data_IF_664793583117
#
_entry.id   IF_664793583117
#
_cell.length_a   1.000
_cell.length_b   1.000
_cell.length_c   1.000
_cell.angle_alpha   90.00
_cell.angle_beta   90.00
_cell.angle_gamma   90.00
#
_symmetry.space_group_name_H-M   'P 1'
#
loop_
_entity.id
_entity.type
_entity.pdbx_description
1 polymer ?
#
# COMPACT_ATOMS: atom_id res chain seq x y z
N UNK A 1 -17.51 25.12 -28.54
CA UNK A 1 -16.41 24.26 -28.10
C UNK A 1 -16.06 22.68 -28.95
N UNK A 2 -14.94 22.62 -29.45
CA UNK A 2 -14.86 21.73 -30.67
C UNK A 2 -14.50 20.56 -29.92
N UNK A 3 -15.45 19.45 -30.12
CA UNK A 3 -14.81 17.83 -29.59
C UNK A 3 -13.66 17.47 -29.43
N UNK A 4 -12.66 17.79 -30.72
CA UNK A 4 -11.79 17.65 -30.97
C UNK A 4 -10.34 18.13 -29.39
N UNK A 5 -10.72 19.52 -29.46
CA UNK A 5 -9.70 20.22 -28.56
C UNK A 5 -10.50 19.62 -26.76
N UNK A 6 -12.02 19.52 -26.35
CA UNK A 6 -12.22 18.92 -25.40
C UNK A 6 -11.41 17.12 -25.34
N UNK A 7 -11.22 16.60 -25.76
CA UNK A 7 -10.85 15.26 -26.35
C UNK A 7 -9.42 15.00 -25.75
N UNK A 8 -8.66 16.35 -26.08
CA UNK A 8 -7.43 16.15 -26.03
C UNK A 8 -6.69 17.04 -24.32
N UNK A 9 -7.92 17.85 -23.76
CA UNK A 9 -7.89 18.14 -22.23
C UNK A 9 -8.54 16.67 -21.82
N UNK A 10 -9.03 15.82 -22.24
CA UNK A 10 -9.48 14.71 -21.23
C UNK A 10 -8.30 13.90 -20.72
N UNK A 11 -7.53 13.68 -22.16
CA UNK A 11 -6.27 12.80 -22.35
C UNK A 11 -5.09 12.96 -21.46
N UNK A 12 -5.26 15.15 -21.61
CA UNK A 12 -3.89 15.59 -20.74
C UNK A 12 -4.17 15.05 -19.13
N UNK A 13 -5.39 15.50 -18.82
CA UNK A 13 -6.02 15.45 -17.94
C UNK A 13 -5.69 14.02 -16.99
N UNK A 14 -6.48 12.75 -17.52
CA UNK A 14 -5.95 11.35 -17.39
C UNK A 14 -4.14 11.48 -17.02
N UNK A 15 -3.47 11.69 -18.19
CA UNK A 15 -2.08 11.56 -18.23
C UNK A 15 -1.48 12.23 -17.19
N UNK A 16 -1.89 13.32 -16.63
CA UNK A 16 -1.45 14.05 -15.47
C UNK A 16 -2.07 13.27 -13.84
N UNK A 17 -3.33 13.39 -14.07
CA UNK A 17 -3.52 12.33 -12.81
C UNK A 17 -3.08 11.42 -12.47
N UNK A 18 -2.94 10.39 -13.71
CA UNK A 18 -1.95 9.16 -13.58
C UNK A 18 -0.27 9.02 -13.19
N UNK A 19 0.47 10.28 -13.67
CA UNK A 19 1.48 9.98 -13.09
C UNK A 19 1.90 10.78 -11.88
N UNK A 20 0.88 11.99 -11.58
CA UNK A 20 0.94 12.69 -10.25
C UNK A 20 0.11 11.99 -9.31
N UNK A 21 -0.21 10.37 -9.66
CA UNK A 21 -0.86 9.75 -8.73
C UNK A 21 -0.01 9.37 -7.30
N UNK A 22 1.14 8.55 -7.64
CA UNK A 22 2.21 8.49 -6.17
C UNK A 22 2.47 10.00 -5.33
N UNK A 23 2.53 11.24 -5.72
CA UNK A 23 2.82 12.39 -5.33
C UNK A 23 1.11 12.62 -3.93
N UNK A 24 -0.20 12.21 -4.33
CA UNK A 24 -0.99 13.02 -3.74
C UNK A 24 -0.89 11.76 -2.22
N UNK A 25 -1.30 12.28 -1.31
CA UNK A 25 -1.30 11.84 0.00
C UNK A 25 -2.29 10.09 -0.21
N UNK A 26 -2.77 10.16 -1.06
CA UNK A 26 -3.70 8.79 -1.34
C UNK A 26 -3.31 8.34 -2.85
N UNK A 27 -2.03 7.49 -2.72
CA UNK A 27 -1.67 7.13 -4.16
C UNK A 27 -2.86 6.66 -4.90
N UNK A 28 -2.44 6.66 -5.94
CA UNK A 28 -3.95 5.25 -6.62
C UNK A 28 -3.43 4.23 -6.64
N UNK A 29 -4.45 3.42 -6.33
CA UNK A 29 -4.07 1.91 -5.99
C UNK A 29 -3.39 1.40 -4.65
N UNK A 30 -2.78 2.30 -4.10
CA UNK A 30 -2.09 1.96 -2.63
C UNK A 30 -3.42 1.61 -1.88
N UNK A 31 -2.78 0.48 -0.87
CA UNK A 31 -3.05 0.43 0.35
C UNK A 31 -4.25 0.92 0.87
N UNK A 32 -5.76 1.21 1.34
CA UNK A 32 -6.15 1.97 2.51
C UNK A 32 -5.72 2.02 3.76
N UNK A 33 -4.77 0.61 3.96
CA UNK A 33 -4.06 0.98 5.43
C UNK A 33 -2.03 1.60 5.75
N UNK A 34 -2.06 1.85 6.46
CA UNK A 34 -0.47 2.01 6.53
C UNK A 34 0.05 0.45 6.66
N UNK A 35 0.99 0.32 5.48
CA UNK A 35 1.85 -0.52 4.83
C UNK A 35 3.32 -0.68 4.85
N UNK A 36 4.28 0.71 5.45
CA UNK A 36 5.54 1.62 5.37
C UNK A 36 6.33 0.52 6.51
N UNK A 37 7.73 -0.21 5.94
CA UNK A 37 8.29 -0.31 7.17
C UNK A 37 8.78 0.60 7.24
N UNK A 38 9.47 0.45 8.89
CA UNK A 38 9.16 -0.88 9.72
C UNK A 38 8.31 -0.95 9.98
N UNK A 39 7.30 -2.38 10.30
CA UNK A 39 5.91 -2.53 10.32
C UNK A 39 5.43 -1.97 11.95
N UNK A 40 4.65 -0.61 11.10
CA UNK A 40 4.69 0.13 12.51
C UNK A 40 4.16 -0.33 13.44
N UNK A 41 2.44 -1.84 12.99
CA UNK A 41 2.03 -1.69 14.03
C UNK A 41 1.37 -3.40 13.67
N UNK A 42 2.73 -3.81 13.73
CA UNK A 42 2.67 -5.32 13.68
C UNK A 42 3.42 -5.83 15.27
N UNK A 43 1.96 -6.40 15.84
CA UNK A 43 1.93 -7.02 17.29
C UNK A 43 2.46 -8.22 17.59
N UNK A 44 3.71 -8.27 18.34
CA UNK A 44 4.15 -9.52 18.66
C UNK A 44 3.83 -9.98 19.93
N UNK A 45 3.40 -11.28 20.56
CA UNK A 45 3.23 -11.52 21.54
C UNK A 45 4.02 -12.83 21.93
N UNK A 46 4.44 -13.52 23.32
CA UNK A 46 5.36 -14.65 23.42
C UNK A 46 4.88 -14.82 24.73
N UNK A 47 4.28 -16.08 25.32
CA UNK A 47 3.90 -16.26 26.36
C UNK A 47 4.84 -16.38 27.65
N UNK A 48 4.46 -16.99 28.59
CA UNK A 48 5.82 -17.16 30.04
C UNK A 48 6.04 -18.26 29.64
N UNK A 49 5.06 -19.42 29.51
CA UNK A 49 5.56 -20.49 29.20
C UNK A 49 6.44 -20.99 28.26
N UNK A 50 7.10 -19.96 27.50
CA UNK A 50 8.97 -19.95 26.69
C UNK A 50 9.45 -19.61 27.13
N UNK A 51 10.70 -20.59 26.65
CA UNK A 51 12.27 -20.32 27.15
C UNK A 51 12.48 -18.75 26.32
N UNK A 52 11.96 -18.28 25.76
CA UNK A 52 12.02 -16.93 24.82
C UNK A 52 11.37 -15.96 25.79
N UNK A 53 10.17 -15.55 26.29
CA UNK A 53 10.21 -15.33 27.66
C UNK A 53 10.92 -14.90 28.62
N UNK A 54 11.51 -15.93 29.05
CA UNK A 54 12.58 -16.20 30.02
C UNK A 54 14.21 -15.10 29.41
N UNK A 55 14.27 -15.68 28.71
CA UNK A 55 15.26 -15.06 28.05
C UNK A 55 15.33 -13.50 27.43
N UNK A 56 14.25 -13.07 26.95
CA UNK A 56 13.86 -11.60 26.93
C UNK A 56 13.66 -10.69 28.27
N UNK A 57 13.30 -11.16 29.03
CA UNK A 57 12.72 -10.36 30.08
C UNK A 57 13.89 -10.56 31.23
N UNK A 58 15.05 -11.61 30.94
CA UNK A 58 16.24 -11.30 31.42
C UNK A 58 16.93 -10.57 30.80
N UNK A 59 17.47 -10.65 29.64
CA UNK A 59 18.58 -9.85 28.42
C UNK A 59 17.93 -8.31 28.93
N UNK A 60 16.20 -8.11 29.04
CA UNK A 60 16.02 -6.80 28.94
C UNK A 60 15.76 -5.67 30.02
N UNK A 61 15.98 -6.76 31.38
CA UNK A 61 15.80 -6.75 33.18
C UNK A 61 14.15 -6.10 33.09
N UNK A 62 13.09 -6.71 32.80
CA UNK A 62 11.54 -6.65 32.90
C UNK A 62 11.45 -7.80 33.61
N UNK A 63 10.61 -6.99 34.86
CA UNK A 63 10.09 -7.62 35.92
C UNK A 63 8.53 -8.71 35.98
N UNK A 64 8.87 -9.91 35.64
CA UNK A 64 7.46 -10.51 35.46
C UNK A 64 6.32 -10.03 36.43
N UNK A 65 6.21 -9.44 37.63
CA UNK A 65 5.68 -9.25 38.24
C UNK A 65 4.97 -7.64 37.99
N UNK A 66 5.42 -7.24 37.19
CA UNK A 66 5.25 -5.78 36.75
C UNK A 66 4.17 -5.88 35.84
N UNK A 67 3.49 -7.19 35.50
CA UNK A 67 2.26 -7.35 34.21
C UNK A 67 1.39 -6.68 34.67
N UNK A 68 1.24 -5.83 33.40
CA UNK A 68 -0.50 -5.16 33.09
C UNK A 68 -1.82 -5.90 32.90
N UNK A 69 -2.45 -5.96 33.71
CA UNK A 69 -3.86 -6.74 33.23
C UNK A 69 -4.35 -6.13 32.34
N UNK A 70 -4.50 -7.19 31.44
CA UNK A 70 -5.66 -6.33 29.72
C UNK A 70 -6.82 -5.72 30.59
N UNK A 71 -7.69 -6.28 31.19
CA UNK A 71 -8.29 -5.76 31.92
C UNK A 71 -8.57 -4.27 32.40
N UNK A 72 -7.51 -3.85 32.57
CA UNK A 72 -7.09 -1.98 33.61
C UNK A 72 -7.09 -1.37 32.22
N UNK A 73 -6.81 -2.45 30.99
CA UNK A 73 -6.05 -1.37 29.67
C UNK A 73 -7.59 -0.47 29.13
N UNK A 74 -7.04 0.59 28.48
CA UNK A 74 -8.17 1.35 27.77
C UNK A 74 -9.29 -0.09 26.46
N UNK A 75 -10.59 0.37 26.17
CA UNK A 75 -10.60 -0.48 25.38
C UNK A 75 -10.26 -1.15 24.25
N UNK A 76 -9.94 0.26 23.37
CA UNK A 76 -8.72 -0.23 21.92
C UNK A 76 -7.59 -1.13 22.50
N UNK A 77 -6.73 -0.90 23.50
CA UNK A 77 -5.84 -1.54 23.83
C UNK A 77 -6.17 -2.59 24.49
N UNK A 78 -6.70 -3.09 24.83
CA UNK A 78 -7.37 -4.37 25.38
C UNK A 78 -7.46 -4.87 24.16
N UNK A 79 -8.67 -4.47 23.44
CA UNK A 79 -8.48 -5.72 22.26
C UNK A 79 -7.77 -5.91 21.07
N UNK A 80 -6.61 -5.06 21.15
CA UNK A 80 -4.98 -5.37 20.37
C UNK A 80 -4.55 -6.17 20.92
N UNK A 81 -4.52 -6.20 22.11
CA UNK A 81 -3.85 -7.64 23.12
C UNK A 81 -4.51 -8.91 22.90
N UNK A 82 -5.81 -8.70 23.43
CA UNK A 82 -6.70 -10.10 22.85
C UNK A 82 -6.80 -10.29 21.12
N UNK A 83 -7.04 -9.69 20.73
CA UNK A 83 -6.84 -9.95 19.23
C UNK A 83 -5.02 -10.43 18.63
N UNK A 84 -4.22 -10.38 19.47
CA UNK A 84 -2.82 -11.01 19.53
C UNK A 84 -2.75 -12.15 20.13
N UNK A 85 -3.16 -12.70 20.73
CA UNK A 85 -3.02 -13.73 21.49
C UNK A 85 -4.01 -14.92 21.52
N UNK A 86 -5.05 -14.00 20.75
CA UNK A 86 -6.21 -15.31 20.13
C UNK A 86 -5.83 -15.70 19.04
N UNK A 87 -4.50 -15.66 18.27
CA UNK A 87 -4.01 -15.96 16.57
C UNK A 87 -3.41 -17.37 17.52
N UNK A 88 -2.96 -18.05 16.50
CA UNK A 88 -2.55 -19.36 16.85
C UNK A 88 -0.43 -18.32 16.81
N UNK A 89 0.39 -18.94 17.31
CA UNK A 89 1.89 -19.03 16.94
C UNK A 89 2.59 -19.30 15.94
N UNK A 90 3.62 -18.54 15.69
CA UNK A 90 3.82 -18.82 14.46
C UNK A 90 5.07 -19.87 14.80
N UNK A 91 6.13 -20.55 13.52
CA UNK A 91 6.91 -21.90 13.97
C UNK A 91 8.13 -21.50 14.67
N UNK A 92 8.20 -20.03 15.31
CA UNK A 92 8.68 -19.72 16.24
C UNK A 92 8.69 -19.68 17.81
N UNK A 93 7.16 -19.08 17.64
CA UNK A 93 6.11 -19.46 18.79
C UNK A 93 6.06 -18.00 19.61
N UNK A 94 5.96 -17.14 17.85
CA UNK A 94 5.62 -15.67 18.41
C UNK A 94 3.95 -15.90 17.73
N UNK A 95 2.81 -15.25 18.78
CA UNK A 95 1.73 -14.95 17.96
C UNK A 95 1.81 -13.32 17.41
N UNK A 96 1.43 -13.41 16.52
CA UNK A 96 1.30 -11.95 15.41
C UNK A 96 -0.41 -11.42 15.03
N UNK A 97 0.04 -10.08 15.42
CA UNK A 97 -1.41 -9.42 14.61
C UNK A 97 -0.64 -8.01 13.93
N UNK A 98 -1.15 -7.81 12.87
CA UNK A 98 -1.16 -7.00 11.86
C UNK A 98 -2.14 -5.71 12.52
N UNK A 99 -1.98 -4.39 13.26
CA UNK A 99 -3.34 -3.62 13.32
C UNK A 99 -3.27 -3.18 11.96
N UNK A 100 -4.47 -3.07 11.24
CA UNK A 100 -4.80 -2.09 10.62
C UNK A 100 -4.64 -0.61 10.61
N UNK A 101 -3.96 0.15 10.69
CA UNK A 101 -4.42 1.23 11.04
C UNK A 101 -4.40 2.43 9.43
N UNK A 102 -5.62 3.05 9.19
CA UNK A 102 -5.62 3.99 7.80
C UNK A 102 -4.97 4.91 7.59
N UNK A 103 -4.57 4.63 6.30
CA UNK A 103 -3.95 6.02 5.77
C UNK A 103 -4.72 7.27 6.04
N UNK A 104 -3.65 8.84 6.22
CA UNK A 104 -4.72 9.99 6.14
C UNK A 104 -5.29 10.41 4.83
N UNK A 105 -6.10 10.57 4.60
CA UNK A 105 -7.32 11.06 3.91
C UNK A 105 -7.82 10.16 3.46
N UNK A 106 -7.88 8.80 3.93
CA UNK A 106 -9.67 8.17 3.50
C UNK A 106 -10.54 8.18 3.98
N UNK A 107 -11.30 8.64 3.49
CA UNK A 107 -13.13 9.18 3.64
C UNK A 107 -13.83 8.03 4.74
N UNK A 108 -13.34 6.81 4.20
CA UNK A 108 -14.08 5.74 4.89
C UNK A 108 -12.57 4.83 5.79
N UNK A 109 -13.32 4.75 7.05
CA UNK A 109 -12.06 4.14 7.55
C UNK A 109 -13.04 3.27 8.04
N UNK A 110 -12.55 1.39 8.50
CA UNK A 110 -13.68 0.53 9.05
C UNK A 110 -12.67 -0.15 10.30
N UNK A 111 -11.18 0.18 10.10
CA UNK A 111 -10.22 -0.06 11.39
C UNK A 111 -9.93 1.53 12.48
N UNK A 112 -8.88 1.06 12.91
CA UNK A 112 -8.28 2.24 13.58
C UNK A 112 -7.36 3.52 12.90
N UNK A 113 -8.16 5.08 13.02
CA UNK A 113 -7.55 6.00 12.69
C UNK A 113 -6.13 6.39 13.30
N UNK A 114 -6.30 5.56 14.67
CA UNK A 114 -4.76 6.19 15.32
C UNK A 114 -4.28 4.85 16.08
N UNK A 115 -3.34 4.13 16.08
CA UNK A 115 -3.06 3.24 16.82
C UNK A 115 -3.45 3.27 18.32
N UNK A 116 -3.55 3.02 19.32
CA UNK A 116 -3.99 2.74 20.69
C UNK A 116 -2.80 3.31 21.53
N UNK A 117 -2.73 4.76 22.13
CA UNK A 117 -2.01 5.19 22.59
C UNK A 117 -1.49 4.97 24.41
N UNK A 118 -1.98 3.49 24.34
CA UNK A 118 -1.37 2.67 25.48
C UNK A 118 0.38 1.78 25.47
N UNK A 119 0.73 1.96 23.87
CA UNK A 119 1.44 1.04 23.39
C UNK A 119 2.54 2.00 22.76
N UNK A 120 3.86 1.68 22.92
CA UNK A 120 4.72 3.02 21.79
C UNK A 120 5.19 1.97 21.02
N UNK A 121 4.53 2.51 19.74
CA UNK A 121 4.37 2.07 17.85
C UNK A 121 5.92 2.49 17.27
N UNK A 122 5.99 2.32 16.19
CA UNK A 122 7.31 2.49 15.60
C UNK A 122 8.80 2.18 15.75
N UNK A 123 9.81 2.83 15.60
CA UNK A 123 11.13 2.91 16.16
C UNK A 123 11.54 3.13 17.77
N UNK A 124 11.88 2.64 18.68
CA UNK A 124 11.72 2.46 20.15
C UNK A 124 12.79 1.54 20.36
N UNK A 125 13.48 1.91 21.82
CA UNK A 125 14.66 0.82 22.57
C UNK A 125 13.91 -0.43 23.46
N UNK A 126 13.87 -1.08 23.69
CA UNK A 126 13.34 -2.86 24.18
C UNK A 126 12.06 -1.89 25.54
N UNK A 127 12.70 -1.48 25.97
CA UNK A 127 11.91 -0.94 27.61
C UNK A 127 10.62 0.25 26.74
N UNK A 128 10.25 0.80 26.16
CA UNK A 128 9.16 1.11 25.52
C UNK A 128 8.40 0.59 24.41
N UNK A 129 8.73 -0.42 23.75
CA UNK A 129 7.93 -0.87 22.80
C UNK A 129 7.66 -3.02 23.42
N UNK A 130 8.08 -3.40 24.34
CA UNK A 130 7.89 -3.83 24.92
C UNK A 130 6.97 -3.80 26.49
N UNK A 131 5.90 -4.46 26.65
CA UNK A 131 5.04 -4.41 27.90
C UNK A 131 5.04 -6.12 27.97
N UNK A 132 4.78 -6.07 29.22
CA UNK A 132 4.10 -7.88 30.15
C UNK A 132 2.73 -7.39 30.33
N UNK A 133 1.97 -8.37 29.59
CA UNK A 133 0.21 -8.14 29.80
C UNK A 133 -0.40 -9.15 30.19
N UNK A 134 -1.05 -9.49 31.07
CA UNK A 134 -1.83 -10.35 31.77
C UNK A 134 -2.93 -10.58 30.87
N UNK A 135 -3.14 -11.55 30.23
CA UNK A 135 -5.06 -11.57 29.91
C UNK A 135 -5.18 -12.99 30.58
N UNK A 136 -6.39 -13.03 31.04
CA UNK A 136 -6.92 -14.23 31.40
C UNK A 136 -6.61 -14.85 32.47
N UNK A 137 -5.33 -14.60 32.70
CA UNK A 137 -4.61 -14.97 33.85
C UNK A 137 -3.06 -15.89 33.62
N UNK A 138 -3.05 -15.18 32.16
CA UNK A 138 -1.86 -16.12 31.40
C UNK A 138 -0.75 -14.61 30.82
N UNK A 139 0.48 -14.51 31.13
CA UNK A 139 1.18 -13.85 31.01
C UNK A 139 1.79 -13.82 29.70
N UNK A 140 2.00 -12.53 28.98
CA UNK A 140 2.81 -12.54 27.30
C UNK A 140 3.36 -11.31 27.79
N UNK A 141 4.63 -11.25 26.97
CA UNK A 141 6.00 -10.57 26.61
C UNK A 141 5.15 -9.53 24.95
N UNK A 142 4.70 -8.95 25.11
CA UNK A 142 3.38 -7.88 24.04
C UNK A 142 4.52 -6.87 23.64
N UNK A 143 5.16 -7.10 22.23
CA UNK A 143 5.78 -5.87 21.27
C UNK A 143 5.29 -5.86 20.51
N UNK A 144 5.16 -4.41 20.43
CA UNK A 144 4.06 -3.02 19.36
C UNK A 144 5.42 -2.50 18.33
N UNK A 145 6.30 -2.35 18.88
CA UNK A 145 7.06 -1.37 17.84
C UNK A 145 8.39 -2.57 17.58
N UNK A 146 9.36 -1.68 16.74
CA UNK A 146 10.46 -2.24 16.73
C UNK A 146 11.75 -1.37 16.96
N UNK A 147 13.11 -2.57 17.36
CA UNK A 147 14.18 -1.79 17.95
C UNK A 147 15.08 -1.45 16.94
N UNK A 148 15.62 0.01 17.19
CA UNK A 148 16.83 0.85 16.56
C UNK A 148 17.97 -0.67 15.86
N UNK A 149 17.86 -0.68 14.40
CA UNK A 149 18.85 -1.28 13.97
C UNK A 149 18.27 -3.06 13.56
N UNK A 150 17.31 -3.25 14.16
CA UNK A 150 16.29 -4.46 13.70
C UNK A 150 15.78 -4.00 12.49
N UNK A 151 15.94 -2.76 10.96
CA UNK A 151 15.62 -2.67 10.10
C UNK A 151 16.21 -2.80 9.04
N UNK A 152 15.65 -3.94 8.19
CA UNK A 152 15.97 -4.58 7.25
C UNK A 152 15.80 -3.17 5.82
N UNK A 153 16.43 -2.27 6.50
CA UNK A 153 16.07 -1.01 5.34
C UNK A 153 17.20 -1.20 3.86
N UNK A 154 16.96 -2.66 3.20
CA UNK A 154 17.44 -2.61 2.15
C UNK A 154 16.39 -4.04 1.51
N UNK A 155 15.29 -4.45 1.63
CA UNK A 155 14.78 -5.25 1.20
C UNK A 155 13.94 -4.74 0.30
N UNK A 156 14.53 -4.56 -1.27
CA UNK A 156 13.17 -3.96 -2.00
C UNK A 156 11.91 -5.10 -2.10
N UNK A 157 12.07 -6.52 -1.98
CA UNK A 157 10.62 -7.51 -1.74
C UNK A 157 9.56 -6.77 -0.72
N UNK A 158 10.37 -6.57 0.75
CA UNK A 158 9.23 -5.44 1.86
C UNK A 158 9.27 -4.29 1.12
N UNK A 159 8.89 -3.74 -0.46
CA UNK A 159 8.30 -2.56 -0.53
C UNK A 159 6.66 -2.77 -0.70
N UNK A 160 6.22 -1.89 -0.45
CA UNK A 160 4.87 -2.26 -1.02
C UNK A 160 4.22 -1.71 -1.80
N UNK A 161 3.74 -3.08 -2.28
CA UNK A 161 3.33 -3.78 -4.05
C UNK A 161 2.66 -1.89 -4.37
N UNK A 162 2.23 -0.77 -3.79
CA UNK A 162 1.77 0.10 -4.16
C UNK A 162 3.13 1.13 -5.02
N UNK A 163 4.23 1.15 -3.98
CA UNK A 163 5.34 2.40 -4.76
C UNK A 163 5.61 1.00 -6.47
N UNK A 164 5.77 0.05 -6.60
CA UNK A 164 5.97 -0.49 -7.59
C UNK A 164 4.62 -0.17 -8.62
N UNK A 165 3.66 -0.06 -8.48
CA UNK A 165 1.98 -0.02 -9.41
C UNK A 165 2.43 1.20 -9.77
N UNK A 166 2.73 2.92 -8.82
CA UNK A 166 3.15 3.81 -9.50
C UNK A 166 4.36 4.24 -10.28
N UNK A 167 5.43 3.33 -10.01
CA UNK A 167 6.41 3.58 -10.69
C UNK A 167 7.05 3.12 -11.49
N UNK A 168 6.36 1.69 -12.20
CA UNK A 168 6.60 0.69 -13.36
C UNK A 168 5.03 0.96 -13.98
N UNK A 169 4.18 1.03 -13.38
CA UNK A 169 2.85 1.26 -13.94
C UNK A 169 2.24 2.19 -13.96
N UNK A 170 1.91 3.42 -13.39
CA UNK A 170 0.78 4.47 -13.66
C UNK A 170 1.80 5.49 -13.83
N UNK A 171 2.84 5.38 -13.59
CA UNK A 171 3.57 6.92 -13.87
C UNK A 171 3.85 6.71 -15.72
N UNK A 172 4.72 5.73 -16.41
CA UNK A 172 4.50 4.92 -17.62
C UNK A 172 3.21 5.11 -17.90
N UNK A 173 2.63 4.83 -17.59
CA UNK A 173 0.98 4.70 -18.30
C UNK A 173 0.79 5.94 -18.67
N UNK A 174 1.00 7.22 -17.64
CA UNK A 174 0.24 8.47 -17.67
C UNK A 174 1.26 9.11 -18.86
N UNK A 175 2.45 8.77 -19.02
CA UNK A 175 3.37 9.39 -20.25
C UNK A 175 2.78 8.98 -21.31
N UNK A 176 2.44 7.66 -21.49
CA UNK A 176 1.98 6.80 -22.85
C UNK A 176 0.75 7.26 -23.59
N UNK A 177 -0.29 8.09 -22.34
CA UNK A 177 -1.48 8.70 -22.31
C UNK A 177 -1.24 9.74 -23.00
N UNK A 178 -0.37 10.52 -22.33
CA UNK A 178 0.01 11.86 -22.96
C UNK A 178 0.14 12.04 -24.25
N UNK A 179 1.52 11.04 -24.50
CA UNK A 179 1.90 11.24 -25.96
C UNK A 179 0.74 10.77 -26.96
N UNK A 180 0.19 9.69 -26.49
CA UNK A 180 -1.02 9.15 -27.62
C UNK A 180 -2.62 10.50 -27.96
N UNK A 181 -2.32 11.23 -26.78
CA UNK A 181 -3.43 12.18 -26.79
C UNK A 181 -2.98 13.19 -27.75
N UNK A 182 -1.87 13.80 -27.68
CA UNK A 182 -0.87 14.54 -28.48
C UNK A 182 -0.69 14.39 -29.81
N UNK A 183 -0.36 13.10 -29.84
CA UNK A 183 0.26 12.21 -31.70
C UNK A 183 -1.45 12.23 -32.35
N UNK A 184 -2.36 12.17 -31.44
CA UNK A 184 -3.82 11.50 -31.49
C UNK A 184 -4.58 13.30 -32.33
N UNK A 185 -4.17 13.90 -32.01
CA UNK A 185 -4.34 15.52 -32.16
C UNK A 185 -4.26 15.73 -33.47
N UNK A 186 -2.86 15.35 -33.38
CA UNK A 186 -2.24 15.77 -34.57
C UNK A 186 -2.13 15.11 -35.77
N UNK A 187 -2.77 13.89 -35.90
CA UNK A 187 -2.97 12.74 -36.71
C UNK A 187 -3.83 11.93 -36.82
N UNK A 188 -4.51 11.44 -38.52
CA UNK A 188 -5.97 11.26 -38.42
C UNK A 188 -6.31 9.99 -37.91
N UNK A 189 -4.92 9.22 -37.48
CA UNK A 189 -5.29 7.83 -36.56
C UNK A 189 -5.72 7.59 -34.97
N UNK A 190 -6.95 9.15 -34.93
CA UNK A 190 -8.04 8.80 -33.79
C UNK A 190 -8.58 7.68 -32.91
N UNK A 191 -8.48 6.89 -33.61
CA UNK A 191 -9.41 5.72 -32.82
C UNK A 191 -8.31 5.13 -32.27
N UNK A 192 -6.60 4.69 -32.46
CA UNK A 192 -5.90 3.85 -31.47
C UNK A 192 -5.62 5.27 -30.41
N UNK A 193 -5.50 6.13 -30.54
CA UNK A 193 -5.40 7.35 -29.91
C UNK A 193 -6.14 7.28 -28.20
N UNK A 194 -7.46 6.94 -29.01
CA UNK A 194 -8.84 7.05 -27.92
C UNK A 194 -8.88 5.73 -27.16
N UNK A 195 -8.48 5.03 -27.65
CA UNK A 195 -8.25 3.59 -27.01
C UNK A 195 -7.20 3.46 -25.95
N UNK A 196 -6.04 4.28 -26.42
CA UNK A 196 -5.39 3.99 -25.06
C UNK A 196 -5.56 5.41 -24.22
N UNK A 197 -5.64 6.28 -24.29
CA UNK A 197 -6.80 7.35 -23.60
C UNK A 197 -7.98 6.92 -22.53
N UNK A 198 -8.17 5.98 -23.13
CA UNK A 198 -9.73 5.47 -22.78
C UNK A 198 -8.89 4.38 -21.49
N UNK A 199 -8.18 3.52 -22.06
CA UNK A 199 -7.62 2.68 -20.91
C UNK A 199 -6.72 3.20 -19.95
N UNK A 200 -6.57 4.62 -20.38
CA UNK A 200 -5.62 5.09 -19.04
C UNK A 200 -6.98 5.58 -17.98
N UNK A 201 -8.10 6.12 -18.95
CA UNK A 201 -9.26 6.24 -17.66
C UNK A 201 -9.91 5.15 -16.92
N UNK A 202 -9.59 3.90 -17.69
CA UNK A 202 -10.45 2.60 -16.48
C UNK A 202 -9.37 2.34 -15.78
N UNK A 203 -8.28 2.64 -15.92
CA UNK A 203 -6.99 2.32 -14.78
C UNK A 203 -7.13 3.45 -13.77
N UNK A 204 -7.39 4.62 -14.18
CA UNK A 204 -7.70 5.48 -13.54
C UNK A 204 -8.69 5.20 -12.72
N UNK A 205 -9.63 5.31 -13.26
CA UNK A 205 -11.00 4.89 -12.65
C UNK A 205 -11.22 3.70 -11.36
N UNK A 206 -10.67 2.40 -11.63
CA UNK A 206 -10.29 1.13 -11.02
C UNK A 206 -9.08 1.13 -9.66
N UNK A 207 -8.34 2.25 -9.85
CA UNK A 207 -7.27 2.36 -8.90
C UNK A 207 -7.80 3.82 -7.92
N UNK A 208 -8.89 4.40 -8.42
CA UNK A 208 -9.37 5.14 -7.32
C UNK A 208 -10.53 4.33 -6.74
N UNK A 209 -11.34 3.39 -6.90
CA UNK A 209 -12.91 2.27 -6.42
C UNK A 209 -11.70 1.36 -5.53
N UNK A 210 -10.41 0.65 -5.99
CA UNK A 210 -9.72 -0.43 -5.07
C UNK A 210 -9.85 -0.03 -3.34
N UNK A 211 -9.23 1.03 -3.19
CA UNK A 211 -8.78 1.24 -1.91
C UNK A 211 -10.46 1.18 -0.89
N UNK A 212 -11.57 1.40 -1.65
CA UNK A 212 -12.88 1.50 -1.23
C UNK A 212 -13.58 0.08 -1.25
N UNK A 213 -13.21 -0.50 -2.03
CA UNK A 213 -13.42 -1.93 -1.90
C UNK A 213 -12.60 -2.81 -1.16
N UNK A 214 -11.66 -2.57 -0.63
CA UNK A 214 -10.88 -3.27 0.20
C UNK A 214 -11.45 -2.55 1.64
N UNK A 215 -11.28 -1.44 1.94
CA UNK A 215 -12.13 -1.12 2.89
C UNK A 215 -13.60 -1.88 3.65
N UNK A 216 -14.47 -1.56 2.19
CA UNK A 216 -15.96 -2.43 2.83
C UNK A 216 -15.95 -4.24 2.82
N UNK A 217 -14.45 -4.23 2.88
CA UNK A 217 -14.31 -5.82 2.85
C UNK A 217 -15.05 -6.38 1.98
N UNK A 218 -15.08 -5.76 0.47
CA UNK A 218 -15.78 -6.54 -0.76
C UNK A 218 -14.34 -7.25 -1.23
N UNK A 219 -13.47 -7.07 -1.15
CA UNK A 219 -12.22 -7.68 -1.63
C UNK A 219 -10.86 -7.55 -0.69
N UNK A 220 -10.49 -8.76 -0.33
CA UNK A 220 -8.95 -8.63 0.34
C UNK A 220 -7.83 -8.10 -0.54
N UNK A 221 -7.10 -7.17 0.12
CA UNK A 221 -5.88 -6.14 0.13
C UNK A 221 -5.26 -7.52 -0.91
N UNK A 222 -4.67 -8.54 -0.10
CA UNK A 222 -3.61 -9.23 -0.44
C UNK A 222 -4.31 -10.51 -1.69
N UNK A 223 -4.95 -10.40 -2.09
CA UNK A 223 -5.66 -11.03 -3.10
C UNK A 223 -5.91 -10.44 -4.07
N UNK A 224 -5.51 -8.71 -4.01
CA UNK A 224 -6.19 -8.06 -5.55
C UNK A 224 -4.88 -7.11 -5.39
N UNK A 225 -3.46 -6.70 -4.59
CA UNK A 225 -2.59 -5.95 -4.78
C UNK A 225 -1.92 -6.61 -6.40
N UNK A 226 -1.37 -7.69 -6.21
CA UNK A 226 -0.61 -8.26 -7.02
C UNK A 226 -1.20 -8.61 -9.06
N UNK A 227 -2.58 -8.84 -8.55
CA UNK A 227 -3.34 -8.91 -10.24
C UNK A 227 -3.51 -7.38 -10.22
N UNK A 228 -3.72 -6.54 -9.73
CA UNK A 228 -3.62 -5.18 -10.20
C UNK A 228 -2.49 -4.80 -10.46
N UNK A 229 -1.58 -4.70 -9.95
CA UNK A 229 -0.17 -4.85 -10.41
C UNK A 229 0.00 -4.90 -11.80
N UNK A 230 -0.03 -6.41 -11.86
CA UNK A 230 -0.03 -7.29 -13.02
C UNK A 230 -0.66 -6.31 -14.64
N UNK A 231 -2.05 -6.28 -14.11
CA UNK A 231 -3.38 -5.31 -14.76
C UNK A 231 -2.72 -4.58 -15.53
N UNK A 232 -1.96 -3.48 -14.60
CA UNK A 232 -1.76 -2.37 -14.64
C UNK A 232 -0.05 -2.41 -15.32
N UNK A 233 0.75 -3.18 -15.48
CA UNK A 233 2.00 -3.38 -16.55
C UNK A 233 1.13 -3.72 -18.21
N UNK A 234 0.22 -4.80 -17.51
CA UNK A 234 -0.43 -5.20 -18.80
C UNK A 234 -0.66 -3.84 -19.86
N UNK A 235 -1.32 -3.16 -19.01
CA UNK A 235 -1.87 -1.71 -20.10
C UNK A 235 -0.84 -1.03 -20.31
N UNK A 236 0.31 -0.83 -19.35
CA UNK A 236 1.46 -0.44 -20.19
C UNK A 236 1.79 -1.21 -21.38
N UNK A 237 2.12 -2.32 -21.41
CA UNK A 237 2.29 -2.83 -22.50
C UNK A 237 1.44 -2.87 -23.89
N UNK A 238 0.27 -2.75 -23.23
CA UNK A 238 -1.19 -2.15 -24.44
C UNK A 238 -0.61 -0.69 -25.01
N UNK A 239 -0.32 0.01 -24.51
CA UNK A 239 -0.67 1.68 -24.51
C UNK A 239 1.06 1.91 -24.89
N UNK A 240 1.92 1.40 -24.80
CA UNK A 240 3.58 1.39 -25.45
C UNK A 240 3.25 0.98 -27.11
N UNK A 241 2.74 -0.47 -27.59
CA UNK A 241 2.56 -1.15 -28.85
C UNK A 241 1.61 0.03 -29.75
N UNK A 242 0.79 0.55 -28.98
CA UNK A 242 -0.52 1.94 -29.15
C UNK A 242 0.52 2.67 -29.43
N UNK A 243 0.86 3.46 -28.87
CA UNK A 243 2.17 4.54 -29.08
C UNK A 243 3.32 4.72 -29.92
N UNK A 244 3.66 3.52 -30.30
CA UNK A 244 4.50 3.16 -31.22
C UNK A 244 4.00 2.89 -32.77
N UNK A 245 2.23 2.14 -32.55
CA UNK A 245 1.84 2.68 -33.93
C UNK A 245 1.48 3.92 -34.57
N UNK A 246 0.97 4.38 -33.78
CA UNK A 246 0.68 6.10 -33.97
C UNK A 246 2.07 6.73 -34.50
N UNK A 247 3.42 6.65 -33.82
CA UNK A 247 4.62 6.98 -34.05
C UNK A 247 5.00 6.69 -35.61
N UNK A 248 4.91 5.31 -36.22
CA UNK A 248 5.23 4.87 -37.11
C UNK A 248 4.01 5.62 -37.70
N UNK A 249 3.19 5.86 -37.73
CA UNK A 249 2.27 6.29 -38.60
C UNK A 249 2.57 7.56 -39.21
N UNK A 250 3.19 8.60 -37.83
CA UNK A 250 2.96 9.88 -38.17
C UNK A 250 4.34 10.07 -38.99
N UNK A 251 5.45 9.34 -38.84
CA UNK A 251 6.98 9.10 -39.19
C UNK A 251 6.78 8.81 -40.73
N UNK A 252 5.74 7.80 -41.49
CA UNK A 252 5.59 7.70 -42.38
C UNK A 252 4.87 8.65 -43.42
N UNK A 253 3.89 9.28 -42.92
CA UNK A 253 3.36 10.65 -43.65
C UNK A 253 4.20 11.78 -43.97
N UNK A 254 5.20 11.82 -43.14
CA UNK A 254 6.43 13.21 -43.07
C UNK A 254 7.32 12.76 -43.66
N UNK A 255 7.40 11.71 -44.56
CA UNK A 255 8.76 11.54 -44.78
C UNK A 255 8.57 11.11 -47.04
N UNK A 256 7.36 11.56 -47.24
CA UNK A 256 7.24 11.39 -48.77
C UNK A 256 6.68 12.79 -49.04
N UNK A 257 8.14 14.04 -49.03
CA UNK A 257 8.22 15.37 -49.81
C UNK A 257 9.06 14.49 -50.70
N UNK A 258 9.06 14.30 -52.17
CA UNK A 258 10.34 14.35 -52.85
C UNK A 258 10.27 15.51 -53.33
N UNK A 259 11.46 15.73 -53.54
CA UNK A 259 12.03 16.76 -53.98
C UNK A 259 12.09 17.00 -55.67
#
# INVERSE_FOLDING_TARGET
>A
MDTTRSRLAVGILIAMLLTTSGLLPLPIAASPYETTPPAPYLHQAVPDTSDRFDRLTAEYGFNPDDAVDASSLPPASRQVVERTVAGSPDADGWYRYELPVCVDGVLVCDSAREPPSAFTYGTAPPAEIFTIVAVDGDQYLFQTGVQPGADTTGDLRGQSVGIYTWLAGLLPLGVLVGAAAVIGHHSDRRRVANLVVGLGGVVLAVGLVVPYLVVTDVVAYDAIAWPLFGAVLGAVGVALVGVAWLAAGYAGTTGTTPS
#
